data_IF_264942542550
#
_entry.id   IF_264942542550
#
_cell.length_a   1.000
_cell.length_b   1.000
_cell.length_c   1.000
_cell.angle_alpha   90.00
_cell.angle_beta   90.00
_cell.angle_gamma   90.00
#
_symmetry.space_group_name_H-M   'P 1'
#
loop_
_entity.id
_entity.type
_entity.pdbx_description
1 polymer ?
#
# COMPACT_ATOMS: atom_id res chain seq x y z
N UNK A 1 7.06 -11.94 15.00
CA UNK A 1 8.17 -10.93 15.21
C UNK A 1 7.02 -9.86 13.85
N UNK A 2 6.64 -10.43 12.39
CA UNK A 2 6.16 -9.36 11.71
C UNK A 2 4.97 -9.11 12.00
N UNK A 3 3.31 -9.23 12.75
CA UNK A 3 2.67 -9.18 12.99
C UNK A 3 2.55 -7.82 13.59
N UNK A 4 3.45 -7.55 14.39
CA UNK A 4 3.54 -6.24 15.27
C UNK A 4 3.64 -4.79 14.37
N UNK A 5 4.75 -4.88 13.78
CA UNK A 5 5.34 -4.19 12.74
C UNK A 5 4.10 -4.30 11.24
N UNK A 6 3.88 -4.84 10.94
CA UNK A 6 2.86 -4.69 9.99
C UNK A 6 1.11 -4.30 10.20
N UNK A 7 0.96 -4.87 11.70
CA UNK A 7 -0.38 -4.02 12.05
C UNK A 7 -0.09 -2.64 12.16
N UNK A 8 1.25 -2.01 12.51
CA UNK A 8 1.59 -0.56 12.66
C UNK A 8 1.49 0.46 11.38
N UNK A 9 2.19 -0.35 11.05
CA UNK A 9 2.14 0.06 9.39
C UNK A 9 0.90 0.25 8.78
N UNK A 10 0.43 -0.90 8.91
CA UNK A 10 -1.38 -0.94 8.06
C UNK A 10 -2.36 0.22 8.90
N UNK A 11 -2.30 0.52 10.27
CA UNK A 11 -3.25 1.65 11.00
C UNK A 11 -2.12 2.75 10.65
N UNK A 12 -1.06 3.27 10.13
CA UNK A 12 -0.17 4.30 9.49
C UNK A 12 -1.11 4.92 8.27
N UNK A 13 -0.84 3.54 7.35
CA UNK A 13 -1.48 3.66 5.86
C UNK A 13 -3.14 3.83 5.88
N UNK A 14 -3.78 3.62 6.76
CA UNK A 14 -4.97 3.76 6.76
C UNK A 14 -5.37 5.34 7.45
N UNK A 15 -4.85 5.51 8.46
CA UNK A 15 -4.66 6.90 8.67
C UNK A 15 -4.12 7.76 7.54
N UNK A 16 -3.43 7.98 6.67
CA UNK A 16 -3.16 8.21 5.97
C UNK A 16 -3.71 8.61 4.50
N UNK A 17 -4.23 7.43 4.04
CA UNK A 17 -5.01 7.66 3.00
C UNK A 17 -6.90 7.48 3.08
N UNK A 18 -7.18 7.53 4.39
CA UNK A 18 -8.53 7.32 5.00
C UNK A 18 -9.20 6.14 3.98
N UNK A 19 -8.55 5.03 4.74
CA UNK A 19 -8.89 3.54 4.89
C UNK A 19 -9.19 3.08 5.96
N UNK A 20 -9.88 1.96 5.97
CA UNK A 20 -10.24 1.09 6.77
C UNK A 20 -9.58 -0.25 6.46
N UNK A 21 -8.24 -0.77 6.15
CA UNK A 21 -8.07 -2.12 5.82
C UNK A 21 -7.39 -3.03 6.85
N UNK A 22 -7.43 -4.52 7.00
CA UNK A 22 -7.05 -5.17 8.03
C UNK A 22 -5.60 -5.07 7.98
N UNK A 23 -5.28 -5.88 6.72
CA UNK A 23 -4.06 -6.06 6.29
C UNK A 23 -3.32 -5.40 4.59
N UNK A 24 -2.23 -4.50 5.00
CA UNK A 24 -2.09 -3.51 3.73
C UNK A 24 -1.14 -5.02 2.67
N UNK A 25 -0.42 -5.77 3.48
CA UNK A 25 0.93 -6.36 2.97
C UNK A 25 0.46 -7.84 2.72
N UNK A 26 -0.66 -8.00 2.03
CA UNK A 26 -1.41 -9.46 1.84
C UNK A 26 -1.45 -9.37 0.11
N UNK A 27 -0.28 -10.38 -0.44
CA UNK A 27 -0.67 -10.10 -1.69
C UNK A 27 -1.84 -10.99 -2.46
N UNK A 28 -2.53 -11.64 -1.59
CA UNK A 28 -3.90 -12.25 -2.41
C UNK A 28 -4.84 -11.12 -3.14
N UNK A 29 -4.76 -10.43 -4.08
CA UNK A 29 -5.71 -9.37 -4.12
C UNK A 29 -6.81 -9.92 -6.15
N UNK A 30 -7.90 -9.11 -5.92
CA UNK A 30 -8.78 -9.06 -7.04
C UNK A 30 -8.84 -7.73 -7.75
N UNK A 31 -8.86 -7.50 -9.08
CA UNK A 31 -8.46 -5.62 -9.46
C UNK A 31 -10.20 -6.28 -10.81
N UNK A 32 -10.98 -5.05 -10.79
CA UNK A 32 -11.67 -4.64 -11.96
C UNK A 32 -10.62 -3.85 -12.81
N UNK A 33 -11.16 -4.61 -14.20
CA UNK A 33 -10.81 -3.61 -15.33
C UNK A 33 -10.16 -2.21 -14.85
N UNK A 34 -11.58 -1.83 -14.88
CA UNK A 34 -11.51 0.06 -14.67
C UNK A 34 -10.51 0.43 -13.42
N UNK A 35 -10.08 -0.07 -12.61
CA UNK A 35 -8.84 0.17 -11.65
C UNK A 35 -7.64 0.13 -12.44
N UNK A 36 -7.61 -0.99 -12.67
CA UNK A 36 -5.98 -1.37 -13.91
C UNK A 36 -6.06 -0.31 -14.70
N UNK A 37 -7.16 0.07 -15.15
CA UNK A 37 -6.63 0.87 -16.43
C UNK A 37 -6.76 2.85 -15.67
N UNK A 38 -6.95 2.88 -14.78
CA UNK A 38 -7.02 4.15 -14.15
C UNK A 38 -5.79 4.19 -13.44
N UNK A 39 -4.92 3.40 -13.09
CA UNK A 39 -3.92 3.55 -12.15
C UNK A 39 -2.23 3.72 -12.98
N UNK A 40 -1.51 4.59 -12.63
CA UNK A 40 -0.18 4.90 -13.58
C UNK A 40 0.83 3.40 -13.18
N UNK A 41 0.32 2.45 -13.87
CA UNK A 41 1.78 1.21 -13.19
C UNK A 41 3.27 1.77 -13.54
N UNK A 42 3.31 2.67 -14.76
CA UNK A 42 4.67 3.12 -14.87
C UNK A 42 5.52 3.93 -14.45
N UNK A 43 4.45 4.15 -13.30
CA UNK A 43 5.21 5.08 -11.96
C UNK A 43 5.42 4.35 -10.59
N UNK A 44 5.00 3.39 -10.33
CA UNK A 44 4.84 2.57 -9.31
C UNK A 44 6.74 2.50 -9.04
N UNK A 45 7.07 1.51 -7.70
CA UNK A 45 7.78 0.74 -7.26
C UNK A 45 7.74 -0.31 -7.62
N UNK A 46 9.05 -0.72 -8.16
CA UNK A 46 9.62 -1.81 -9.16
C UNK A 46 9.67 -3.02 -7.98
N UNK A 47 9.63 -2.59 -6.90
CA UNK A 47 9.98 -3.25 -5.36
C UNK A 47 8.80 -3.62 -4.76
N UNK A 48 8.84 -4.56 -3.65
CA UNK A 48 7.70 -4.83 -2.98
C UNK A 48 6.42 -3.61 -2.29
N UNK A 49 6.68 -2.27 -2.74
CA UNK A 49 6.08 -1.55 -2.51
C UNK A 49 4.92 -0.98 -3.29
N UNK A 50 4.66 -2.05 -4.44
CA UNK A 50 3.64 -2.10 -5.74
C UNK A 50 2.29 -2.06 -5.11
N UNK A 51 2.63 -2.83 -3.57
CA UNK A 51 0.93 -3.58 -3.21
C UNK A 51 0.62 -2.30 -2.20
N UNK A 52 1.21 -1.68 -1.77
CA UNK A 52 0.84 0.01 -1.01
C UNK A 52 0.70 0.62 -2.26
N UNK A 53 1.14 0.95 -3.15
CA UNK A 53 1.16 2.05 -4.40
C UNK A 53 -0.18 1.98 -4.96
N UNK A 54 -0.99 0.74 -5.09
CA UNK A 54 -1.96 0.35 -5.69
C UNK A 54 -3.05 0.94 -5.19
N UNK A 55 -3.15 0.36 -3.86
CA UNK A 55 -4.09 0.41 -2.42
C UNK A 55 -4.12 1.78 -2.71
N UNK A 56 -2.84 2.90 -2.28
CA UNK A 56 -2.70 4.25 -2.32
C UNK A 56 -3.61 5.24 -3.61
N UNK A 57 -3.58 4.30 -4.57
CA UNK A 57 -4.03 5.12 -6.20
C UNK A 57 -5.54 4.61 -6.07
N UNK A 58 -5.90 3.61 -5.62
CA UNK A 58 -7.35 3.30 -5.50
C UNK A 58 -8.28 3.95 -4.35
N UNK A 59 -7.51 4.37 -3.44
CA UNK A 59 -7.63 5.26 -2.37
C UNK A 59 -8.07 6.55 -3.17
N UNK A 60 -6.91 7.05 -3.30
CA UNK A 60 -7.37 8.69 -3.91
C UNK A 60 -8.30 9.00 -4.93
N UNK A 61 -8.38 7.78 -5.42
CA UNK A 61 -9.21 7.78 -6.84
C UNK A 61 -10.74 7.66 -6.43
N UNK A 62 -10.60 7.22 -5.40
CA UNK A 62 -11.53 6.72 -4.10
C UNK A 62 -12.90 5.74 -5.09
N UNK A 63 -12.15 4.78 -5.12
CA UNK A 63 -12.27 3.17 -5.52
C UNK A 63 -13.22 2.62 -4.20
N UNK A 64 -13.59 1.78 -4.56
CA UNK A 64 -14.43 0.59 -3.54
C UNK A 64 -13.45 -0.40 -2.93
N UNK A 65 -13.05 -0.09 -1.90
CA UNK A 65 -11.73 -1.69 -1.25
C UNK A 65 -12.40 -2.15 -0.73
N UNK A 66 -12.47 -3.16 -0.68
CA UNK A 66 -13.46 -4.48 0.34
C UNK A 66 -12.31 -5.49 0.49
N UNK A 67 -12.29 -6.04 1.95
CA UNK A 67 -11.73 -7.04 2.32
C UNK A 67 -12.65 -8.35 2.34
N UNK A 68 -12.53 -9.46 1.92
CA UNK A 68 -12.81 -10.85 1.83
C UNK A 68 -12.24 -11.69 3.24
N UNK A 69 -12.59 -12.19 4.48
CA UNK A 69 -11.74 -13.07 5.17
C UNK A 69 -11.54 -14.39 4.33
N UNK A 70 -10.61 -14.71 4.84
CA UNK A 70 -9.73 -15.71 4.31
C UNK A 70 -9.23 -16.89 5.44
N UNK A 71 -8.82 -18.28 5.71
CA UNK A 71 -8.44 -18.42 7.03
C UNK A 71 -7.36 -18.45 6.33
N UNK A 72 -6.26 -18.18 6.69
CA UNK A 72 -4.48 -17.65 6.83
C UNK A 72 -3.74 -19.10 7.22
N UNK A 73 -3.64 -19.98 5.90
CA UNK A 73 -2.91 -21.45 6.19
C UNK A 73 -1.33 -20.76 6.01
N UNK A 74 -0.93 -20.33 7.22
CA UNK A 74 0.49 -20.76 7.12
C UNK A 74 1.07 -21.97 7.26
N UNK A 75 1.63 -22.32 5.82
CA UNK A 75 2.39 -23.35 5.83
C UNK A 75 3.81 -22.91 5.98
N UNK A 76 4.30 -24.17 6.32
CA UNK A 76 6.45 -24.03 6.86
C UNK A 76 7.24 -23.59 5.34
N UNK A 77 6.37 -24.24 4.15
CA UNK A 77 7.18 -23.52 2.92
C UNK A 77 7.20 -22.28 2.44
N UNK A 78 6.00 -21.45 2.69
CA UNK A 78 6.18 -20.26 2.22
C UNK A 78 7.26 -19.26 2.69
N UNK A 79 7.88 -18.77 1.29
CA UNK A 79 9.02 -17.73 1.47
C UNK A 79 8.53 -16.74 2.47
N UNK A 80 9.79 -16.90 3.70
CA UNK A 80 9.84 -15.83 4.75
C UNK A 80 10.67 -15.00 3.87
N UNK A 81 10.23 -13.82 4.42
CA UNK A 81 10.87 -12.39 3.96
C UNK A 81 11.90 -12.51 5.37
N UNK A 82 12.85 -12.01 4.93
CA UNK A 82 14.44 -11.95 5.89
C UNK A 82 14.30 -10.68 6.71
N UNK A 83 14.72 -10.49 7.92
CA UNK A 83 14.63 -9.35 8.51
C UNK A 83 15.00 -7.80 8.23
N UNK A 84 16.39 -8.12 7.46
CA UNK A 84 16.90 -6.78 6.90
C UNK A 84 15.86 -6.21 5.74
N UNK A 85 15.13 -7.40 4.91
CA UNK A 85 14.64 -6.91 4.23
C UNK A 85 13.12 -6.24 4.22
N UNK A 86 12.52 -6.75 5.42
CA UNK A 86 11.20 -6.34 5.95
C UNK A 86 11.30 -4.91 6.79
N UNK A 87 13.00 -4.55 7.22
CA UNK A 87 13.05 -3.19 7.90
C UNK A 87 13.31 -2.20 6.47
N UNK A 88 13.60 -2.90 5.61
CA UNK A 88 13.75 -1.90 4.01
C UNK A 88 12.67 -1.76 3.43
N UNK A 89 11.61 -2.54 3.50
CA UNK A 89 10.46 -2.53 3.24
C UNK A 89 9.41 -1.51 3.86
N UNK A 90 9.98 -1.60 5.13
CA UNK A 90 8.31 -0.87 6.34
C UNK A 90 9.08 0.93 5.70
N UNK A 91 10.41 0.99 5.74
CA UNK A 91 11.11 2.53 6.10
C UNK A 91 10.74 2.84 4.27
N UNK A 92 10.00 2.14 3.47
CA UNK A 92 9.66 2.32 2.01
C UNK A 92 8.23 2.80 2.52
N UNK A 93 7.31 2.38 2.84
CA UNK A 93 5.92 2.46 3.35
C UNK A 93 6.10 4.24 4.25
N UNK A 94 6.91 3.50 5.03
CA UNK A 94 7.05 5.25 6.25
C UNK A 94 7.44 6.53 5.05
N UNK A 95 8.62 6.13 4.35
CA UNK A 95 8.36 7.17 3.05
C UNK A 95 7.70 7.39 1.70
N UNK A 96 6.96 6.69 1.89
CA UNK A 96 5.24 6.94 0.67
C UNK A 96 4.76 7.71 1.39
N UNK A 97 4.42 7.18 2.83
CA UNK A 97 3.35 7.97 3.39
C UNK A 97 3.63 9.90 3.44
N UNK A 98 4.69 9.64 4.42
CA UNK A 98 5.51 11.09 4.34
C UNK A 98 5.65 11.77 3.12
N UNK A 99 5.75 11.73 1.76
CA UNK A 99 5.58 12.40 0.29
C UNK A 99 4.28 11.79 0.23
N UNK A 100 3.39 11.19 0.55
CA UNK A 100 1.76 11.92 0.05
C UNK A 100 1.05 13.04 0.84
N UNK A 101 2.10 12.72 2.43
CA UNK A 101 1.45 13.82 3.46
C UNK A 101 2.22 15.30 3.07
N UNK A 102 3.52 15.59 2.29
CA UNK A 102 3.78 16.46 1.81
C UNK A 102 3.07 17.17 0.68
N UNK A 103 2.91 16.33 -0.23
CA UNK A 103 2.13 16.44 -1.52
C UNK A 103 0.35 16.93 -1.02
N UNK A 104 -0.70 16.86 -0.24
CA UNK A 104 -1.28 16.84 0.42
C UNK A 104 -1.05 18.52 0.88
N UNK A 105 -0.16 18.30 1.41
CA UNK A 105 0.10 20.02 2.57
C UNK A 105 0.65 21.19 1.52
N UNK A 106 1.09 20.67 0.28
CA UNK A 106 1.22 21.45 -1.08
C UNK A 106 3.03 21.83 -0.87
N UNK A 107 3.06 21.20 0.20
CA UNK A 107 4.93 21.61 0.41
C UNK A 107 5.70 20.73 -1.18
N UNK A 108 5.54 19.70 -1.77
CA UNK A 108 6.25 19.28 -2.14
C UNK A 108 5.18 18.89 -3.36
N UNK A 109 5.27 18.59 -4.93
CA UNK A 109 4.53 17.50 -5.89
C UNK A 109 5.26 16.72 -6.39
N UNK A 110 4.62 15.61 -6.13
CA UNK A 110 5.21 14.23 -6.82
C UNK A 110 4.36 13.77 -7.66
N UNK A 111 4.88 13.17 -8.99
CA UNK A 111 4.13 12.75 -9.79
C UNK A 111 3.15 11.63 -9.88
N UNK A 112 3.88 10.94 -8.65
CA UNK A 112 2.83 9.41 -8.28
C UNK A 112 1.50 9.85 -7.73
N UNK A 113 1.51 11.38 -7.36
CA UNK A 113 -0.25 11.69 -6.68
C UNK A 113 -0.37 12.71 -7.65
N UNK A 114 -0.34 12.86 -8.45
CA UNK A 114 -0.88 14.04 -9.47
C UNK A 114 -1.61 13.17 -10.36
N UNK A 115 -2.93 13.15 -9.85
CA UNK A 115 -4.59 12.48 -10.78
C UNK A 115 -5.14 11.92 -10.16
N UNK A 116 -4.92 11.85 -8.36
CA UNK A 116 -5.90 11.23 -7.54
C UNK A 116 -6.65 12.92 -6.49
N UNK A 117 -6.34 14.13 -7.00
CA UNK A 117 -6.62 15.19 -5.70
C UNK A 117 -8.05 15.70 -7.17
N UNK A 118 -9.26 15.24 -6.88
CA UNK A 118 -10.24 15.33 -7.37
C UNK A 118 -11.28 15.70 -6.13
#
# INVERSE_FOLDING_TARGET
>A
WKYIPNRFLTRLENLSFGTDLTDYHNGFRSYSRKVLESVPFARFSEKFDFDTDIILQAAMRKFRIAEVAHQTRYRDENSQMPFGKAVRYGLGIVLTIVKFKLHQAGLARFELFEGGQK
#
